data_IF_213210691471
#
_entry.id   IF_213210691471
#
_cell.length_a   1.000
_cell.length_b   1.000
_cell.length_c   1.000
_cell.angle_alpha   90.00
_cell.angle_beta   90.00
_cell.angle_gamma   90.00
#
_symmetry.space_group_name_H-M   'P 1'
#
loop_
_entity.id
_entity.type
_entity.pdbx_description
1 polymer ?
#
# COMPACT_ATOMS: atom_id res chain seq x y z
N UNK A 1 -12.12 14.62 12.83
CA UNK A 1 -11.23 14.98 11.94
C UNK A 1 -10.62 13.79 11.42
N UNK A 2 -9.63 13.09 12.09
CA UNK A 2 -9.13 11.91 11.76
C UNK A 2 -9.33 10.55 11.42
N UNK A 3 -10.69 10.27 12.35
CA UNK A 3 -11.66 9.03 12.13
C UNK A 3 -12.00 9.18 10.77
N UNK A 4 -12.37 10.44 10.82
CA UNK A 4 -13.48 10.54 9.26
C UNK A 4 -12.57 10.74 8.09
N UNK A 5 -11.30 11.24 7.89
CA UNK A 5 -10.45 11.11 7.37
C UNK A 5 -10.60 9.61 6.80
N UNK A 6 -10.04 8.90 7.50
CA UNK A 6 -9.62 7.47 7.79
C UNK A 6 -11.20 6.45 7.03
N UNK A 7 -12.70 6.78 7.24
CA UNK A 7 -13.56 6.61 6.31
C UNK A 7 -13.69 6.67 5.19
N UNK A 8 -13.34 7.94 5.00
CA UNK A 8 -13.39 8.24 3.47
C UNK A 8 -12.18 7.80 2.11
N UNK A 9 -11.32 7.01 3.10
CA UNK A 9 -10.48 6.32 2.14
C UNK A 9 -11.15 5.28 1.71
N UNK A 10 -11.21 4.95 -0.02
CA UNK A 10 -11.84 3.45 -0.47
C UNK A 10 -10.78 2.13 0.14
N UNK A 11 -11.47 1.26 0.11
CA UNK A 11 -10.56 0.16 -0.49
C UNK A 11 -9.90 -0.19 -1.09
N UNK A 12 -8.40 -0.25 -1.45
CA UNK A 12 -7.71 -0.85 -2.05
C UNK A 12 -7.81 -1.82 -2.84
N UNK A 13 -7.96 -1.47 -4.38
CA UNK A 13 -8.61 -2.66 -5.52
C UNK A 13 -7.36 -1.85 -6.73
N UNK A 14 -7.22 -2.89 -8.12
CA UNK A 14 -7.04 -2.89 -9.36
C UNK A 14 -6.84 -1.50 -9.66
N UNK A 15 -8.43 -1.23 -9.53
CA UNK A 15 -9.29 -0.25 -10.20
C UNK A 15 -8.69 1.19 -10.14
N UNK A 16 -8.41 1.16 -8.47
CA UNK A 16 -8.20 2.27 -7.52
C UNK A 16 -7.39 3.06 -6.99
N UNK A 17 -6.55 2.30 -7.47
CA UNK A 17 -4.94 2.30 -6.95
C UNK A 17 -4.76 3.68 -6.90
N UNK A 18 -4.75 4.50 -7.57
CA UNK A 18 -4.25 6.07 -8.49
C UNK A 18 -4.63 6.64 -7.39
N UNK A 19 -5.95 7.17 -6.53
CA UNK A 19 -7.38 7.17 -5.88
C UNK A 19 -6.83 6.89 -4.06
N UNK A 20 -6.89 5.64 -3.86
CA UNK A 20 -6.08 5.11 -3.18
C UNK A 20 -4.68 5.97 -2.50
N UNK A 21 -3.93 5.54 -3.13
CA UNK A 21 -2.14 6.00 -3.33
C UNK A 21 -2.35 7.40 -2.42
N UNK A 22 -3.22 8.09 -3.32
CA UNK A 22 -2.98 9.85 -3.19
C UNK A 22 -3.76 10.49 -1.88
N UNK A 23 -4.81 9.82 -1.17
CA UNK A 23 -5.33 9.53 -0.20
C UNK A 23 -4.70 9.10 0.93
N UNK A 24 -3.56 7.97 0.89
CA UNK A 24 -3.48 7.18 1.83
C UNK A 24 -1.84 7.84 2.30
N UNK A 25 -1.30 8.52 0.81
CA UNK A 25 0.37 8.96 0.72
C UNK A 25 -0.22 10.26 1.82
N UNK A 26 -1.50 11.10 1.82
CA UNK A 26 -1.68 11.90 2.31
C UNK A 26 -1.97 11.81 4.07
N UNK A 27 -2.52 10.56 4.70
CA UNK A 27 -2.80 10.46 5.53
C UNK A 27 -1.05 10.24 5.94
N UNK A 28 -0.25 9.78 5.44
CA UNK A 28 0.88 9.55 6.26
C UNK A 28 1.58 10.54 5.77
N UNK A 29 1.69 11.59 5.60
CA UNK A 29 2.46 13.02 5.52
C UNK A 29 1.70 13.48 7.12
N UNK A 30 0.51 13.59 6.93
CA UNK A 30 -0.39 14.20 8.09
C UNK A 30 0.57 13.31 9.46
N UNK A 31 0.35 12.25 9.62
CA UNK A 31 1.18 11.31 10.49
C UNK A 31 2.80 11.39 10.85
N UNK A 32 3.65 12.24 10.10
CA UNK A 32 4.73 12.21 9.91
C UNK A 32 5.45 11.11 9.31
N UNK A 33 4.90 10.11 8.93
CA UNK A 33 5.31 8.71 9.05
C UNK A 33 5.82 8.33 7.83
N UNK A 34 5.49 8.74 6.85
CA UNK A 34 5.72 8.49 5.02
C UNK A 34 7.54 8.49 4.79
N UNK A 35 8.28 9.20 5.31
CA UNK A 35 9.36 9.05 5.25
C UNK A 35 10.32 7.54 5.64
N UNK A 36 9.68 7.24 6.65
CA UNK A 36 10.14 5.96 7.34
C UNK A 36 9.39 4.99 6.77
N UNK A 37 8.27 4.93 5.90
CA UNK A 37 7.77 3.84 4.75
C UNK A 37 8.33 3.81 3.63
N UNK A 38 9.55 4.79 3.26
CA UNK A 38 9.43 5.03 2.16
C UNK A 38 11.22 4.53 1.98
N UNK A 39 11.79 4.49 3.51
CA UNK A 39 13.62 4.19 3.50
C UNK A 39 12.80 2.83 4.78
N UNK A 40 13.48 1.45 4.20
CA UNK A 40 13.29 0.11 5.58
C UNK A 40 14.82 0.21 6.51
N UNK A 41 15.73 1.29 5.92
CA UNK A 41 16.78 1.83 6.88
C UNK A 41 16.22 2.91 8.04
N UNK A 42 15.35 3.36 7.87
CA UNK A 42 14.54 4.78 8.82
C UNK A 42 13.40 3.27 10.19
N UNK A 43 14.37 2.84 11.32
CA UNK A 43 13.40 2.63 11.61
C UNK A 43 11.99 3.21 12.33
N UNK A 44 10.53 2.87 12.06
CA UNK A 44 9.42 2.45 13.04
C UNK A 44 9.39 1.56 14.31
N UNK A 45 9.11 3.05 15.29
CA UNK A 45 8.89 1.94 16.35
C UNK A 45 7.31 0.67 16.25
N UNK A 46 8.01 -0.15 16.98
CA UNK A 46 6.50 -1.12 17.04
C UNK A 46 5.23 -0.81 17.28
N UNK A 47 4.66 0.05 18.17
CA UNK A 47 3.52 0.41 17.90
C UNK A 47 3.49 1.20 16.86
N UNK A 48 3.75 1.93 15.93
CA UNK A 48 3.69 2.72 14.70
C UNK A 48 3.24 1.65 13.37
N UNK A 49 4.22 0.39 13.52
CA UNK A 49 4.78 -0.44 12.72
C UNK A 49 3.00 -1.03 12.65
N UNK A 50 2.86 -1.85 13.55
CA UNK A 50 1.56 -2.55 14.20
C UNK A 50 0.44 -1.44 13.92
N UNK A 51 0.12 -0.55 14.24
CA UNK A 51 -1.04 0.25 14.05
C UNK A 51 -1.35 0.74 12.67
N UNK A 52 -0.04 1.26 11.59
CA UNK A 52 -0.37 1.38 10.05
C UNK A 52 -0.52 -0.03 9.30
N UNK A 53 -0.06 -0.79 9.96
CA UNK A 53 0.02 -2.16 9.24
C UNK A 53 -1.60 -2.50 9.14
N UNK A 54 -2.26 -2.46 10.52
CA UNK A 54 -3.67 -2.60 10.81
C UNK A 54 -4.61 -1.81 9.83
N UNK A 55 -4.30 -0.62 9.78
CA UNK A 55 -4.75 0.51 8.95
C UNK A 55 -4.86 0.15 7.59
N UNK A 56 -3.50 -0.22 7.09
CA UNK A 56 -3.33 -0.92 5.50
C UNK A 56 -4.05 -2.24 4.73
N UNK A 57 -4.36 -3.16 6.04
CA UNK A 57 -5.18 -4.18 6.15
C UNK A 57 -6.62 -3.63 5.71
N UNK A 58 -6.97 -3.00 6.58
CA UNK A 58 -8.37 -3.52 7.22
C UNK A 58 -8.34 -2.22 6.00
N UNK A 59 -8.19 -1.11 4.87
CA UNK A 59 -8.13 -0.43 3.65
C UNK A 59 -7.91 -1.36 2.27
N UNK A 60 -7.53 -3.08 2.43
CA UNK A 60 -7.52 -3.52 1.44
C UNK A 60 -8.46 -4.75 1.30
N UNK A 61 -9.17 -4.75 0.09
CA UNK A 61 -9.84 -5.85 -0.43
C UNK A 61 -9.70 -7.07 -0.29
N UNK A 62 -10.41 -8.31 -0.32
CA UNK A 62 -10.11 -9.49 -0.50
C UNK A 62 -9.02 -10.40 -1.17
N UNK A 63 -9.39 -9.15 -2.38
CA UNK A 63 -8.85 -9.92 -3.72
C UNK A 63 -7.16 -9.21 -3.54
N UNK A 64 -6.60 -8.10 -3.22
CA UNK A 64 -5.97 -7.00 -3.60
C UNK A 64 -5.13 -8.10 -2.01
N UNK A 65 -5.45 -8.55 -0.86
CA UNK A 65 -5.02 -9.14 -0.26
C UNK A 65 -4.43 -10.22 -0.47
N UNK A 66 -5.04 -10.98 -0.79
CA UNK A 66 -3.87 -12.30 -1.89
C UNK A 66 -3.39 -12.40 -2.29
N UNK A 67 -3.24 -11.05 -3.36
CA UNK A 67 -2.30 -11.12 -4.21
C UNK A 67 -1.26 -10.28 -3.84
N UNK A 68 -1.35 -9.53 -2.56
CA UNK A 68 0.05 -8.69 -1.66
C UNK A 68 0.43 -9.04 -0.89
N UNK A 69 -0.45 -9.42 -0.01
CA UNK A 69 0.19 -10.20 1.41
C UNK A 69 0.82 -11.29 1.59
N UNK A 70 1.87 -11.78 1.60
CA UNK A 70 2.96 -12.92 1.98
C UNK A 70 3.35 -12.92 3.48
N UNK A 71 4.32 -14.20 3.48
CA UNK A 71 4.89 -14.17 4.63
C UNK A 71 5.90 -13.18 5.38
N UNK A 72 6.49 -13.19 3.87
CA UNK A 72 7.69 -11.97 4.17
C UNK A 72 7.28 -10.39 4.20
N UNK A 73 5.99 -10.12 3.98
CA UNK A 73 5.54 -8.58 4.47
C UNK A 73 4.67 -8.67 5.39
N UNK A 74 3.70 -9.66 5.93
CA UNK A 74 2.55 -9.51 6.60
C UNK A 74 2.50 -9.28 7.78
N UNK A 75 3.94 -8.89 8.43
CA UNK A 75 4.56 -8.70 9.90
C UNK A 75 5.06 -7.44 9.94
N UNK A 76 5.26 -6.71 8.76
CA UNK A 76 6.13 -5.45 8.50
C UNK A 76 5.49 -4.24 7.81
N UNK A 77 4.79 -3.29 8.23
CA UNK A 77 4.64 -2.16 7.14
C UNK A 77 5.23 -1.65 6.19
N UNK A 78 6.29 -1.56 6.04
CA UNK A 78 7.36 -1.01 5.07
C UNK A 78 7.23 -1.73 3.96
N UNK A 79 7.63 -3.29 4.38
CA UNK A 79 7.79 -4.22 3.00
C UNK A 79 6.11 -4.49 3.05
N UNK A 80 5.21 -4.10 3.77
CA UNK A 80 3.72 -4.27 3.13
C UNK A 80 3.74 -3.26 1.79
N UNK A 81 3.95 -1.81 2.29
CA UNK A 81 4.32 -0.93 1.54
C UNK A 81 4.74 -1.07 0.22
N UNK A 82 6.23 -1.33 0.35
CA UNK A 82 7.03 -1.57 -1.06
C UNK A 82 6.25 -2.64 -2.07
N UNK A 83 5.77 -3.96 -1.57
CA UNK A 83 4.71 -4.77 -1.81
C UNK A 83 4.01 -4.50 -2.64
N UNK A 84 3.01 -2.83 -2.24
CA UNK A 84 1.83 -2.91 -2.51
C UNK A 84 2.17 -2.03 -3.95
N UNK A 85 3.48 -1.29 -3.68
CA UNK A 85 3.86 -0.31 -5.20
C UNK A 85 4.20 -1.07 -6.30
N UNK A 86 4.88 -2.60 -5.85
CA UNK A 86 5.21 -3.16 -6.82
C UNK A 86 4.47 -3.69 -7.78
N UNK A 87 3.09 -4.54 -6.81
CA UNK A 87 2.24 -5.00 -7.39
C UNK A 87 1.29 -3.94 -8.14
N UNK A 88 1.27 -2.81 -7.94
CA UNK A 88 0.63 -1.67 -8.83
C UNK A 88 1.27 -1.33 -9.54
N UNK A 89 2.68 -1.12 -9.64
CA UNK A 89 3.58 -0.41 -10.99
C UNK A 89 3.51 -1.99 -11.61
N UNK A 90 3.57 -3.32 -11.82
CA UNK A 90 3.68 -3.98 -12.72
C UNK A 90 1.85 -4.38 -13.21
N UNK A 91 1.14 -4.08 -12.47
CA UNK A 91 -0.32 -3.68 -13.01
C UNK A 91 -0.50 -2.37 -14.15
N UNK A 92 0.34 -1.96 -14.13
CA UNK A 92 0.42 -0.14 -15.02
C UNK A 92 -0.02 -0.91 -16.60
N UNK A 93 -1.41 -0.04 -16.86
CA UNK A 93 -1.56 -0.82 -18.41
C UNK A 93 -0.23 -0.68 -19.31
N UNK A 94 0.57 0.29 -19.29
CA UNK A 94 1.45 0.23 -20.10
C UNK A 94 2.59 -1.12 -19.70
N UNK A 95 2.82 -1.58 -18.36
CA UNK A 95 3.63 -2.69 -18.18
C UNK A 95 2.77 -3.82 -18.47
N UNK A 96 1.76 -4.15 -18.39
CA UNK A 96 0.62 -5.45 -18.86
C UNK A 96 0.90 -5.60 -20.75
N UNK A 97 0.53 -4.06 -21.45
CA UNK A 97 0.68 -4.05 -22.45
C UNK A 97 1.99 -4.29 -23.29
N UNK A 98 3.08 -4.38 -22.54
CA UNK A 98 4.41 -5.07 -22.45
C UNK A 98 4.72 -6.21 -22.68
N UNK A 99 4.37 -6.50 -20.77
CA UNK A 99 4.10 -8.02 -20.74
C UNK A 99 3.33 -9.01 -21.80
N UNK A 100 2.02 -8.42 -22.12
CA UNK A 100 1.47 -9.02 -23.34
C UNK A 100 2.10 -9.52 -24.55
N UNK A 101 2.76 -8.10 -25.28
CA UNK A 101 3.63 -8.24 -26.27
C UNK A 101 4.65 -9.24 -26.08
N UNK A 102 5.15 -9.54 -25.07
CA UNK A 102 6.71 -10.13 -24.98
C UNK A 102 5.93 -11.68 -25.45
N UNK A 103 5.02 -11.87 -25.15
CA UNK A 103 4.25 -13.50 -24.96
C UNK A 103 3.18 -13.53 -26.41
N UNK A 104 3.17 -13.19 -27.56
CA UNK A 104 2.65 -12.88 -29.12
C UNK A 104 3.99 -13.22 -30.05
#
# INVERSE_FOLDING_TARGET
>A
MLKTALETIPQLKEENYSIWRDKITALLKLRGVLRALENVSVHLGEMIDAELLMVILLKMDSVTHNNVVMAKNRDSVQKLWISIKEQFASSQSSNRARISNEFL
#
